data_IF_054726873233
#
_entry.id   IF_054726873233
#
_cell.length_a   1.000
_cell.length_b   1.000
_cell.length_c   1.000
_cell.angle_alpha   90.00
_cell.angle_beta   90.00
_cell.angle_gamma   90.00
#
_symmetry.space_group_name_H-M   'P 1'
#
loop_
_entity.id
_entity.type
_entity.pdbx_description
1 polymer ?
#
# COMPACT_ATOMS: atom_id res chain seq x y z
N UNK A 1 18.06 13.86 13.49
CA UNK A 1 17.68 13.34 12.01
C UNK A 1 17.83 14.76 11.18
N UNK A 2 18.72 14.16 9.82
CA UNK A 2 18.92 15.01 8.90
C UNK A 2 18.23 13.76 7.89
N UNK A 3 16.74 14.57 6.77
CA UNK A 3 16.80 13.81 5.94
C UNK A 3 17.03 14.29 4.23
N UNK A 4 17.69 13.84 3.56
CA UNK A 4 17.96 13.68 2.43
C UNK A 4 17.10 13.45 1.38
N UNK A 5 16.44 14.30 0.54
CA UNK A 5 15.92 13.74 -1.32
C UNK A 5 16.87 15.12 -2.14
N UNK A 6 17.12 14.31 -3.35
CA UNK A 6 17.44 14.91 -4.85
C UNK A 6 16.45 16.05 -5.32
N UNK A 7 15.48 15.98 -4.90
CA UNK A 7 14.23 16.66 -5.56
C UNK A 7 14.03 17.44 -4.65
N UNK A 8 14.37 18.72 -5.27
CA UNK A 8 15.01 20.19 -4.67
C UNK A 8 13.51 21.10 -3.81
N UNK A 9 11.89 20.34 -5.13
CA UNK A 9 11.08 20.99 -4.89
C UNK A 9 10.63 20.38 -3.68
N UNK A 10 10.60 19.58 -3.47
CA UNK A 10 10.41 18.43 -2.45
C UNK A 10 10.79 18.82 -0.70
N UNK A 11 12.38 19.34 -1.03
CA UNK A 11 13.20 19.20 -0.03
C UNK A 11 12.44 20.73 0.66
N UNK A 12 12.55 22.00 -0.44
CA UNK A 12 11.88 23.15 0.04
C UNK A 12 10.41 22.77 0.50
N UNK A 13 9.57 22.30 -0.27
CA UNK A 13 8.24 22.26 0.67
C UNK A 13 8.56 21.53 2.11
N UNK A 14 9.06 20.40 2.27
CA UNK A 14 9.32 20.23 3.28
C UNK A 14 10.02 21.27 4.88
N UNK A 15 11.00 21.97 3.85
CA UNK A 15 11.47 22.94 4.84
C UNK A 15 10.59 24.28 5.12
N UNK A 16 9.55 24.50 4.44
CA UNK A 16 8.35 25.20 4.49
C UNK A 16 7.09 24.79 5.21
N UNK A 17 7.12 23.51 5.90
CA UNK A 17 6.31 22.58 6.86
C UNK A 17 5.50 22.25 5.84
N UNK A 18 5.26 21.92 4.51
CA UNK A 18 4.44 21.34 3.52
C UNK A 18 4.59 19.61 3.29
N UNK A 19 4.13 18.58 4.09
CA UNK A 19 4.00 17.33 3.52
C UNK A 19 3.38 16.69 2.60
N UNK A 20 4.54 16.10 1.69
CA UNK A 20 3.87 15.96 -0.14
C UNK A 20 3.13 14.33 -0.29
N UNK A 21 2.97 14.16 0.97
CA UNK A 21 2.04 12.69 1.27
C UNK A 21 0.73 13.25 2.30
N UNK A 22 -0.47 12.49 2.32
CA UNK A 22 -1.66 12.38 3.11
C UNK A 22 -1.13 11.09 4.32
N UNK A 23 -0.95 11.11 4.74
CA UNK A 23 -0.40 9.80 5.88
C UNK A 23 -0.97 10.78 7.99
N UNK A 24 -2.04 10.38 8.36
CA UNK A 24 -2.69 10.64 9.56
C UNK A 24 -1.68 10.56 10.15
N UNK A 25 -1.51 11.94 11.25
CA UNK A 25 -0.59 11.76 11.99
C UNK A 25 0.87 12.60 11.83
N UNK A 26 1.22 12.50 10.60
CA UNK A 26 2.66 13.04 9.99
C UNK A 26 3.09 14.27 10.26
N UNK A 27 1.97 15.18 9.66
CA UNK A 27 2.15 16.40 9.73
C UNK A 27 2.37 17.12 10.86
N UNK A 28 1.76 17.11 12.21
CA UNK A 28 2.32 17.00 13.47
C UNK A 28 3.23 16.41 13.98
N UNK A 29 3.45 15.59 13.82
CA UNK A 29 4.90 15.03 13.98
C UNK A 29 5.85 15.91 13.36
N UNK A 30 6.16 15.92 11.92
CA UNK A 30 7.52 16.38 11.33
C UNK A 30 7.25 18.17 12.00
N UNK A 31 6.06 18.54 11.91
CA UNK A 31 6.38 19.95 12.27
C UNK A 31 6.44 20.29 14.08
N UNK A 32 6.66 19.38 14.83
CA UNK A 32 7.55 18.71 16.11
C UNK A 32 8.33 19.25 16.21
N UNK A 33 8.98 18.36 15.08
CA UNK A 33 10.48 17.75 15.19
C UNK A 33 11.74 18.55 14.45
N UNK A 34 10.81 19.29 13.57
CA UNK A 34 11.38 20.64 13.52
C UNK A 34 11.55 22.06 14.21
N UNK A 35 10.52 22.11 14.69
CA UNK A 35 10.17 23.16 15.81
C UNK A 35 11.22 23.17 16.57
N UNK A 36 11.75 21.79 17.11
CA UNK A 36 12.27 21.14 18.37
C UNK A 36 13.69 20.83 17.74
N UNK A 37 14.09 21.18 16.24
CA UNK A 37 15.55 20.83 16.20
C UNK A 37 16.34 19.84 15.71
N UNK A 38 15.24 18.90 15.90
CA UNK A 38 15.26 17.42 15.59
C UNK A 38 15.47 17.05 14.47
N UNK A 39 14.25 17.59 13.75
CA UNK A 39 14.58 17.29 12.24
C UNK A 39 14.74 18.40 11.18
N UNK A 40 15.83 17.76 10.33
CA UNK A 40 16.19 18.78 9.10
C UNK A 40 16.05 18.14 7.95
N UNK A 41 16.27 18.74 6.65
CA UNK A 41 16.12 18.39 5.41
C UNK A 41 17.41 19.01 4.62
N UNK A 42 17.78 19.01 3.44
CA UNK A 42 19.10 18.76 2.70
C UNK A 42 19.02 18.06 1.44
N UNK A 43 19.47 18.76 0.35
CA UNK A 43 19.83 17.88 -0.50
C UNK A 43 21.11 17.44 -0.94
N UNK A 44 22.12 17.73 0.03
CA UNK A 44 23.38 17.24 0.16
C UNK A 44 23.55 15.98 0.95
N UNK A 45 23.88 14.65 0.17
CA UNK A 45 24.08 13.63 1.38
C UNK A 45 25.16 13.39 1.88
N UNK A 46 26.50 14.08 1.21
CA UNK A 46 27.60 15.17 1.76
C UNK A 46 27.64 15.24 3.56
N UNK A 47 26.57 16.20 3.64
CA UNK A 47 26.25 16.79 5.11
C UNK A 47 25.65 16.09 5.54
N UNK A 48 25.22 14.80 5.33
CA UNK A 48 23.93 14.12 6.06
C UNK A 48 25.18 13.33 6.60
N UNK A 49 26.37 12.58 5.74
CA UNK A 49 27.10 11.25 5.70
C UNK A 49 28.22 11.65 7.04
N UNK A 50 28.46 13.34 7.13
CA UNK A 50 29.62 13.57 7.62
C UNK A 50 28.87 13.94 9.11
N UNK A 51 27.73 14.38 9.33
CA UNK A 51 26.65 14.17 10.29
C UNK A 51 26.19 13.20 11.36
N UNK A 52 26.32 12.12 10.24
CA UNK A 52 25.53 10.70 10.69
C UNK A 52 26.67 9.66 10.83
N UNK A 53 25.91 8.98 12.21
CA UNK A 53 26.48 7.63 12.65
C UNK A 53 26.13 6.38 11.95
N UNK A 54 24.58 6.13 11.74
CA UNK A 54 23.78 5.74 10.83
C UNK A 54 23.00 6.41 9.85
N UNK A 55 23.01 5.71 8.77
CA UNK A 55 22.26 6.04 7.43
C UNK A 55 21.49 5.29 7.04
N UNK A 56 20.02 5.64 6.92
CA UNK A 56 19.03 4.73 6.80
C UNK A 56 19.14 5.28 4.98
N UNK A 57 19.44 3.89 3.85
CA UNK A 57 18.20 4.21 2.93
C UNK A 57 17.25 3.75 2.51
N UNK A 58 16.48 4.71 2.30
CA UNK A 58 14.82 4.34 2.47
C UNK A 58 14.34 5.56 0.34
N UNK A 59 15.00 5.05 -0.40
CA UNK A 59 14.44 5.59 -1.98
C UNK A 59 13.52 4.28 -2.61
N UNK A 60 12.93 4.70 -3.02
CA UNK A 60 12.00 4.12 -4.04
C UNK A 60 12.83 2.85 -4.82
N UNK A 61 12.02 1.91 -4.67
CA UNK A 61 12.29 0.59 -5.65
C UNK A 61 11.66 0.26 -6.89
N UNK A 62 11.33 0.48 -7.76
CA UNK A 62 9.88 0.71 -8.62
C UNK A 62 10.08 -0.63 -9.41
N UNK A 63 8.81 -1.06 -9.99
CA UNK A 63 8.76 -2.18 -10.67
C UNK A 63 9.43 -2.29 -12.43
N UNK A 64 10.22 -2.97 -12.62
CA UNK A 64 10.25 -2.94 -14.49
C UNK A 64 9.46 -4.20 -14.78
N UNK A 65 9.12 -3.55 -16.27
CA UNK A 65 8.43 -4.76 -16.76
C UNK A 65 8.30 -5.93 -16.47
N UNK A 66 9.53 -6.80 -16.83
CA UNK A 66 9.76 -8.02 -16.45
C UNK A 66 9.76 -8.24 -15.24
N UNK A 67 9.38 -7.77 -14.07
CA UNK A 67 8.85 -7.61 -12.76
C UNK A 67 9.78 -7.89 -12.07
N UNK A 68 11.39 -7.76 -12.08
CA UNK A 68 12.07 -6.96 -11.62
C UNK A 68 12.22 -5.96 -10.80
N UNK A 69 12.58 -5.29 -9.66
CA UNK A 69 12.80 -4.42 -9.27
C UNK A 69 14.20 -3.08 -9.70
N UNK A 70 13.64 -2.03 -10.35
CA UNK A 70 15.04 -1.12 -10.15
C UNK A 70 15.48 -0.71 -8.96
N UNK A 71 16.53 -1.21 -8.84
CA UNK A 71 17.35 -0.83 -7.65
C UNK A 71 18.66 0.07 -8.12
N UNK A 72 18.66 0.91 -9.04
CA UNK A 72 19.88 2.12 -9.78
C UNK A 72 19.63 3.14 -8.53
N UNK A 73 18.25 3.85 -7.66
CA UNK A 73 18.52 4.33 -6.37
C UNK A 73 19.23 3.92 -5.53
N UNK A 74 18.86 2.45 -5.14
CA UNK A 74 19.86 2.18 -3.74
C UNK A 74 21.60 1.93 -4.50
N UNK A 75 21.93 1.76 -5.20
CA UNK A 75 23.27 1.41 -6.02
C UNK A 75 23.57 3.42 -5.89
N UNK A 76 22.80 4.21 -6.62
CA UNK A 76 23.07 5.47 -6.99
C UNK A 76 23.95 5.98 -5.27
N UNK A 77 22.55 5.94 -4.48
CA UNK A 77 23.05 6.58 -2.73
C UNK A 77 24.29 6.01 -2.61
N UNK A 78 23.98 4.47 -2.52
CA UNK A 78 25.66 3.72 -1.78
C UNK A 78 26.98 4.13 -2.26
N UNK A 79 26.58 4.52 -3.88
CA UNK A 79 27.98 5.10 -4.68
C UNK A 79 28.05 6.28 -3.89
N UNK A 80 27.42 7.13 -3.60
CA UNK A 80 27.16 8.69 -3.35
C UNK A 80 27.73 8.79 -1.64
N UNK A 81 27.20 7.67 -0.59
CA UNK A 81 27.59 7.79 0.77
C UNK A 81 29.16 7.40 0.54
N UNK A 82 29.55 6.48 -0.17
CA UNK A 82 31.20 5.64 -0.19
C UNK A 82 32.05 6.72 -0.54
N UNK A 83 31.79 8.08 -1.57
CA UNK A 83 32.54 8.89 -1.75
C UNK A 83 32.51 10.20 -0.51
N UNK A 84 31.87 9.74 0.34
CA UNK A 84 31.94 10.95 1.26
C UNK A 84 31.91 10.32 2.58
N UNK A 85 32.12 8.80 2.93
CA UNK A 85 33.02 8.14 4.01
C UNK A 85 34.14 8.70 4.15
N UNK A 86 34.54 9.16 5.38
CA UNK A 86 35.62 9.68 6.28
C UNK A 86 36.70 8.03 7.01
N UNK A 87 37.30 8.26 7.69
CA UNK A 87 38.09 6.84 8.53
C UNK A 87 37.25 6.43 9.59
N UNK A 88 35.74 6.92 9.97
CA UNK A 88 34.94 6.92 11.06
C UNK A 88 34.48 5.84 10.70
N UNK A 89 33.91 4.41 11.49
CA UNK A 89 32.83 2.99 11.28
C UNK A 89 31.59 3.90 11.16
N UNK A 90 30.54 3.68 9.91
CA UNK A 90 29.22 4.38 9.67
C UNK A 90 28.24 3.00 9.60
N UNK A 91 27.36 2.70 10.36
CA UNK A 91 26.22 1.80 10.02
C UNK A 91 25.19 2.48 8.66
N UNK A 92 25.34 1.13 7.45
CA UNK A 92 24.60 1.73 6.47
C UNK A 92 23.08 0.95 6.48
N UNK A 93 22.21 1.71 6.55
CA UNK A 93 21.05 0.58 7.05
C UNK A 93 20.15 0.54 5.75
N UNK A 94 20.09 -0.59 5.05
CA UNK A 94 18.83 -0.75 3.50
C UNK A 94 17.36 -0.50 4.46
N UNK A 95 16.73 0.09 3.75
CA UNK A 95 15.17 0.45 4.45
C UNK A 95 14.56 -0.07 3.80
N UNK A 96 14.63 0.22 2.28
CA UNK A 96 13.91 0.53 0.78
C UNK A 96 13.41 -1.70 1.17
N UNK A 97 12.70 -1.81 0.49
CA UNK A 97 11.75 -3.31 -0.10
C UNK A 97 13.13 -3.53 -1.20
N UNK A 98 13.74 -4.73 -1.05
CA UNK A 98 14.71 -4.77 -1.79
C UNK A 98 14.67 -6.79 -2.05
N UNK A 99 14.91 -6.99 -3.24
CA UNK A 99 15.31 -8.35 -3.26
C UNK A 99 16.96 -8.87 -2.77
N UNK A 100 16.66 -10.32 -2.29
CA UNK A 100 17.74 -10.76 -1.38
C UNK A 100 19.09 -10.90 -1.88
N UNK A 101 19.60 -10.42 -1.13
CA UNK A 101 21.66 -10.09 -1.56
C UNK A 101 21.77 -8.90 -1.51
N UNK A 102 20.76 -7.47 -2.09
CA UNK A 102 20.78 -6.38 -1.55
C UNK A 102 21.84 -5.80 -0.45
N UNK A 103 21.84 -5.99 0.13
CA UNK A 103 22.49 -5.47 0.97
C UNK A 103 24.01 -6.16 1.04
N UNK A 104 24.22 -7.47 0.69
CA UNK A 104 25.62 -7.90 -0.04
C UNK A 104 26.56 -6.71 -1.03
N UNK A 105 25.26 -6.34 -2.13
CA UNK A 105 25.96 -5.90 -2.79
C UNK A 105 25.66 -4.19 -2.83
N UNK A 106 25.42 -3.66 -1.82
CA UNK A 106 25.34 -2.50 -1.16
C UNK A 106 26.58 -2.46 -0.28
N UNK A 107 27.11 -3.31 0.62
CA UNK A 107 28.21 -3.54 0.84
C UNK A 107 29.05 -3.38 -0.31
N UNK A 108 29.68 -4.73 -1.35
CA UNK A 108 30.15 -4.48 -2.47
C UNK A 108 30.20 -3.37 -3.13
N UNK A 109 29.12 -2.19 -3.33
CA UNK A 109 29.59 -0.81 -4.21
C UNK A 109 30.01 -0.25 -3.20
N UNK A 110 30.10 -0.31 -2.42
CA UNK A 110 30.45 1.10 -0.86
C UNK A 110 32.18 0.09 -1.07
N UNK A 111 32.34 -0.92 -0.79
CA UNK A 111 34.00 -1.43 -0.86
C UNK A 111 34.83 -1.26 -2.40
N UNK A 112 33.96 -1.15 -3.29
CA UNK A 112 34.66 -0.98 -4.62
C UNK A 112 34.74 0.71 -4.95
N UNK A 113 33.82 1.72 -4.00
CA UNK A 113 34.26 2.81 -4.85
C UNK A 113 35.24 3.75 -3.31
N UNK A 114 34.81 2.78 -2.33
CA UNK A 114 36.15 3.07 -1.23
C UNK A 114 36.30 2.08 -0.33
N UNK A 115 37.74 1.39 -1.09
CA UNK A 115 38.32 0.70 -0.24
C UNK A 115 38.76 0.18 1.25
N UNK A 116 38.80 1.89 1.41
CA UNK A 116 39.21 2.48 2.95
C UNK A 116 37.94 2.59 3.72
N UNK A 117 36.76 2.22 3.66
CA UNK A 117 35.79 2.59 4.20
C UNK A 117 35.29 1.11 5.53
N UNK A 118 35.19 2.13 6.82
CA UNK A 118 34.76 0.92 8.08
C UNK A 118 33.56 1.01 8.00
N UNK A 119 32.35 0.04 7.39
CA UNK A 119 31.12 -0.10 7.38
C UNK A 119 30.70 -1.40 7.74
N UNK A 120 29.47 -1.19 8.47
CA UNK A 120 28.81 -2.53 8.82
C UNK A 120 27.21 -2.20 7.86
N UNK A 121 26.86 -3.05 7.20
CA UNK A 121 25.71 -3.00 6.68
C UNK A 121 24.58 -3.49 7.26
N UNK A 122 23.81 -3.08 7.16
CA UNK A 122 22.31 -3.74 8.02
C UNK A 122 21.18 -3.52 7.22
N UNK A 123 19.83 -4.48 6.79
CA UNK A 123 18.84 -4.95 6.12
C UNK A 123 17.85 -4.60 7.24
N UNK A 124 16.85 -3.64 7.09
CA UNK A 124 16.06 -3.71 8.29
C UNK A 124 14.51 -2.76 7.37
N UNK A 125 13.87 -3.78 7.07
CA UNK A 125 12.91 -3.96 6.18
C UNK A 125 11.42 -3.13 6.61
N UNK A 126 11.06 -2.50 6.22
CA UNK A 126 9.47 -2.28 6.39
C UNK A 126 8.35 -3.01 7.28
N UNK A 127 7.24 -2.62 7.84
CA UNK A 127 5.96 -2.88 7.46
C UNK A 127 4.83 -2.37 7.45
N UNK A 128 5.41 -0.67 7.36
CA UNK A 128 4.22 0.17 7.67
C UNK A 128 2.94 0.21 6.61
N UNK A 129 1.90 0.45 6.96
CA UNK A 129 0.91 0.21 6.24
C UNK A 129 0.79 1.52 5.73
N UNK A 130 0.06 2.48 4.47
CA UNK A 130 0.01 3.95 4.36
C UNK A 130 -1.65 3.99 4.62
N UNK A 131 -1.58 5.23 5.16
CA UNK A 131 -2.91 5.30 5.97
C UNK A 131 -2.85 4.80 7.70
N UNK A 132 -1.64 4.34 8.31
CA UNK A 132 -1.89 4.00 9.15
C UNK A 132 -0.48 3.62 9.54
N UNK A 133 0.89 4.42 9.09
CA UNK A 133 2.10 4.02 8.85
C UNK A 133 2.96 4.67 10.44
N UNK A 134 1.92 6.25 10.65
CA UNK A 134 2.91 6.93 11.89
C UNK A 134 2.28 5.58 13.24
N UNK A 135 0.91 5.11 13.12
CA UNK A 135 0.58 4.32 14.11
C UNK A 135 1.68 3.05 14.34
N UNK A 136 1.66 2.56 13.31
CA UNK A 136 2.31 1.33 13.07
C UNK A 136 3.92 1.02 13.28
N UNK A 137 4.14 2.49 13.26
CA UNK A 137 5.76 2.61 14.13
C UNK A 137 6.11 2.89 14.69
N UNK A 138 5.27 3.56 15.65
CA UNK A 138 4.71 3.75 17.44
C UNK A 138 4.56 2.36 17.74
N UNK A 139 3.88 1.48 17.41
CA UNK A 139 4.04 0.61 17.76
C UNK A 139 3.68 -0.97 17.55
N UNK A 140 5.11 -1.24 16.79
CA UNK A 140 5.19 -1.99 15.85
C UNK A 140 4.69 -3.76 16.57
N UNK A 141 4.02 -4.87 16.04
CA UNK A 141 4.54 -5.95 15.88
C UNK A 141 5.82 -6.74 16.78
N UNK A 142 6.70 -6.36 15.13
CA UNK A 142 8.03 -6.86 15.47
C UNK A 142 8.74 -5.95 14.73
N UNK A 143 10.20 -5.90 15.14
CA UNK A 143 11.30 -5.22 14.34
C UNK A 143 12.01 -6.17 13.84
N UNK A 144 12.52 -6.28 12.25
CA UNK A 144 13.76 -7.08 11.81
C UNK A 144 14.91 -6.25 11.74
N UNK A 145 15.58 -6.87 11.98
CA UNK A 145 16.80 -6.26 11.83
C UNK A 145 18.07 -7.11 11.31
N UNK A 146 18.52 -7.63 10.31
CA UNK A 146 19.24 -8.05 9.91
C UNK A 146 20.80 -7.48 9.64
N UNK A 147 21.79 -7.71 10.43
CA UNK A 147 22.82 -7.47 10.39
C UNK A 147 24.06 -8.40 9.69
N UNK A 148 25.19 -7.21 9.30
CA UNK A 148 26.13 -8.17 8.67
C UNK A 148 27.59 -8.23 9.66
N UNK A 149 27.49 -7.85 10.95
CA UNK A 149 28.55 -8.03 11.88
C UNK A 149 27.86 -7.29 13.23
N UNK A 150 27.92 -8.19 14.38
CA UNK A 150 27.54 -7.87 15.97
C UNK A 150 27.89 -6.49 16.32
N UNK A 151 28.87 -5.42 15.48
CA UNK A 151 29.20 -4.24 15.80
C UNK A 151 28.12 -3.22 15.54
N UNK A 152 26.74 -3.57 14.48
CA UNK A 152 25.75 -3.23 14.28
C UNK A 152 24.44 -3.24 15.40
N UNK A 153 24.26 -4.36 16.30
CA UNK A 153 23.09 -4.97 17.04
C UNK A 153 23.15 -4.12 18.42
N UNK A 154 24.29 -3.38 18.92
CA UNK A 154 24.53 -2.07 19.60
C UNK A 154 23.64 -0.95 19.79
N UNK A 155 24.17 -0.15 18.27
CA UNK A 155 23.30 1.11 17.87
C UNK A 155 21.69 0.66 17.19
N UNK A 156 21.48 -0.59 17.04
CA UNK A 156 20.29 -0.37 16.16
C UNK A 156 19.58 -1.10 17.05
N UNK A 157 19.90 -1.84 18.00
CA UNK A 157 19.00 -1.46 19.19
C UNK A 157 18.76 -0.41 20.04
N UNK A 158 19.63 0.55 20.40
CA UNK A 158 19.72 1.93 20.72
C UNK A 158 18.22 2.82 19.89
N UNK A 159 18.10 2.44 18.88
CA UNK A 159 17.22 3.40 17.99
C UNK A 159 16.19 2.89 18.39
N UNK A 160 15.62 1.53 18.40
CA UNK A 160 14.53 0.83 18.59
C UNK A 160 13.85 0.30 19.04
N UNK A 161 14.77 0.51 20.75
CA UNK A 161 14.31 0.01 22.21
C UNK A 161 12.95 1.34 22.23
N UNK A 162 13.23 2.14 22.29
CA UNK A 162 11.90 3.09 22.29
C UNK A 162 10.83 2.85 22.20
N UNK A 163 10.63 1.98 20.86
CA UNK A 163 9.25 1.66 20.65
C UNK A 163 9.04 -0.03 21.42
N UNK A 164 9.62 -0.23 22.45
CA UNK A 164 8.86 -1.35 23.44
C UNK A 164 8.39 -2.72 22.16
N UNK A 165 8.85 -2.95 21.33
CA UNK A 165 8.55 -3.76 20.20
C UNK A 165 9.52 -5.12 20.56
N UNK A 166 9.46 -6.55 20.16
CA UNK A 166 10.22 -7.51 19.89
C UNK A 166 10.98 -7.23 18.51
N UNK A 167 12.49 -7.10 18.77
CA UNK A 167 13.76 -6.98 18.11
C UNK A 167 14.59 -7.90 17.51
N UNK A 168 14.16 -8.57 16.32
CA UNK A 168 14.56 -9.84 16.00
C UNK A 168 16.23 -9.48 15.25
N UNK A 169 16.90 -9.82 15.77
CA UNK A 169 18.01 -9.91 15.04
C UNK A 169 18.48 -10.86 14.30
N UNK A 170 19.06 -10.92 12.61
CA UNK A 170 19.01 -11.73 11.82
C UNK A 170 20.34 -11.65 11.30
N UNK A 171 20.51 -12.19 10.14
CA UNK A 171 21.55 -12.13 8.87
C UNK A 171 20.93 -11.39 7.93
N UNK A 172 21.50 -10.95 7.09
CA UNK A 172 21.01 -9.93 5.64
C UNK A 172 19.53 -10.58 4.97
N UNK A 173 19.99 -11.89 4.52
CA UNK A 173 19.01 -12.52 3.52
C UNK A 173 17.69 -12.76 4.04
N UNK A 174 18.20 -13.32 5.45
CA UNK A 174 16.49 -13.19 6.11
C UNK A 174 15.99 -12.57 6.19
N UNK A 175 16.33 -11.45 6.57
CA UNK A 175 15.84 -9.89 6.80
C UNK A 175 15.10 -10.00 5.64
N UNK A 176 15.91 -9.20 4.61
CA UNK A 176 15.05 -9.06 3.24
C UNK A 176 14.67 -10.58 2.49
N UNK A 177 14.35 -11.40 3.22
CA UNK A 177 13.36 -12.39 2.64
C UNK A 177 12.10 -12.35 3.47
N UNK A 178 11.95 -11.98 4.84
CA UNK A 178 11.02 -12.24 5.88
C UNK A 178 10.09 -10.87 5.01
N UNK A 179 10.13 -9.82 4.85
CA UNK A 179 9.65 -8.89 3.91
C UNK A 179 8.88 -9.38 2.45
N UNK A 180 9.49 -9.54 1.74
CA UNK A 180 8.57 -10.66 0.77
C UNK A 180 7.91 -11.42 0.96
N UNK A 181 8.03 -12.46 2.05
CA UNK A 181 7.54 -13.59 2.55
C UNK A 181 6.14 -13.05 3.52
N UNK A 182 5.99 -11.96 4.16
CA UNK A 182 5.41 -11.31 5.18
C UNK A 182 4.05 -10.85 4.08
N UNK A 183 4.99 -10.44 3.33
CA UNK A 183 3.61 -9.18 2.13
C UNK A 183 2.97 -10.17 1.17
N UNK A 184 3.55 -11.30 0.82
CA UNK A 184 3.20 -12.11 -0.33
C UNK A 184 2.17 -13.32 0.58
N UNK A 185 2.06 -13.58 1.86
CA UNK A 185 1.48 -14.37 2.67
C UNK A 185 0.18 -13.17 3.00
N UNK A 186 0.29 -11.91 3.21
CA UNK A 186 -0.90 -11.04 3.37
C UNK A 186 -1.86 -11.29 1.76
N UNK A 187 -1.11 -11.11 0.81
CA UNK A 187 -2.05 -11.16 -0.37
C UNK A 187 -2.50 -12.32 -0.44
N UNK A 188 -1.91 -13.70 -0.21
CA UNK A 188 -2.76 -14.83 -0.54
C UNK A 188 -4.08 -14.79 0.62
N UNK A 189 -3.84 -14.43 1.81
CA UNK A 189 -4.72 -14.54 2.23
C UNK A 189 -6.13 -13.69 1.92
N UNK A 190 -5.60 -12.81 1.43
CA UNK A 190 -7.18 -11.55 0.44
C UNK A 190 -7.44 -12.27 -0.72
N UNK A 191 -6.21 -12.84 -1.56
CA UNK A 191 -6.83 -13.65 -2.72
C UNK A 191 -7.21 -15.43 -2.33
N UNK A 192 -7.37 -15.36 -1.32
CA UNK A 192 -7.95 -16.59 -0.90
C UNK A 192 -9.35 -16.73 -0.24
N UNK A 193 -9.51 -15.75 0.29
CA UNK A 193 -10.88 -15.05 0.99
C UNK A 193 -11.85 -14.79 -0.34
N UNK A 194 -11.06 -14.38 -1.19
CA UNK A 194 -11.44 -13.65 -2.36
C UNK A 194 -12.25 -15.18 -3.55
N UNK A 195 -11.48 -15.43 -3.41
CA UNK A 195 -11.85 -17.17 -3.94
C UNK A 195 -12.57 -18.16 -3.46
N UNK A 196 -13.06 -18.22 -2.29
CA UNK A 196 -13.80 -18.29 -1.10
C UNK A 196 -15.09 -17.53 -1.30
N UNK A 197 -15.10 -16.58 -1.71
CA UNK A 197 -16.02 -15.47 -2.13
C UNK A 197 -16.30 -15.67 -3.00
N UNK A 198 -16.23 -16.56 -4.09
CA UNK A 198 -16.95 -16.52 -5.34
C UNK A 198 -17.57 -18.28 -5.06
N UNK A 199 -17.38 -19.31 -4.09
CA UNK A 199 -17.50 -20.50 -3.59
C UNK A 199 -18.75 -20.28 -2.74
N UNK A 200 -19.10 -18.90 -1.75
CA UNK A 200 -19.89 -18.28 -1.11
C UNK A 200 -21.44 -18.38 -2.27
N UNK A 201 -20.88 -17.38 -2.97
CA UNK A 201 -22.12 -16.54 -3.95
C UNK A 201 -22.20 -18.08 -4.80
N UNK A 202 -22.25 -19.46 -5.34
CA UNK A 202 -22.47 -20.30 -5.72
C UNK A 202 -23.07 -21.06 -5.04
N UNK A 203 -23.17 -21.26 -3.50
CA UNK A 203 -23.49 -21.92 -2.48
C UNK A 203 -24.29 -21.49 -1.99
N UNK A 204 -24.92 -20.26 -2.03
CA UNK A 204 -25.40 -19.35 -1.01
C UNK A 204 -24.93 -19.39 0.03
N UNK A 205 -23.63 -19.67 0.89
CA UNK A 205 -23.26 -19.09 1.82
C UNK A 205 -22.71 -17.60 2.14
N UNK A 206 -22.48 -17.64 3.25
CA UNK A 206 -21.96 -16.22 3.67
C UNK A 206 -20.50 -15.94 3.86
N UNK A 207 -19.61 -15.26 2.83
CA UNK A 207 -18.11 -15.48 2.90
C UNK A 207 -18.08 -14.04 4.38
N UNK A 208 -18.36 -13.78 4.79
CA UNK A 208 -17.74 -13.12 6.05
C UNK A 208 -18.14 -13.62 6.96
N UNK A 209 -19.19 -14.39 7.58
CA UNK A 209 -19.75 -15.93 8.66
C UNK A 209 -18.60 -16.61 8.17
N UNK A 210 -17.96 -17.38 6.71
CA UNK A 210 -16.90 -17.96 6.87
C UNK A 210 -15.72 -17.48 7.01
N UNK A 211 -15.35 -16.44 6.86
CA UNK A 211 -13.95 -15.33 7.05
C UNK A 211 -14.04 -15.34 8.56
N UNK A 212 -15.00 -14.94 9.26
CA UNK A 212 -15.12 -15.06 10.80
C UNK A 212 -15.02 -16.34 11.50
N UNK A 213 -15.46 -17.37 11.21
CA UNK A 213 -15.66 -18.99 11.84
C UNK A 213 -14.14 -19.39 11.28
N UNK A 214 -13.57 -19.32 10.04
CA UNK A 214 -11.97 -19.55 9.89
C UNK A 214 -10.91 -18.71 11.02
N UNK A 215 -11.52 -17.60 10.80
CA UNK A 215 -10.57 -16.24 11.35
C UNK A 215 -10.65 -16.59 13.25
N UNK A 216 -11.48 -17.15 13.76
CA UNK A 216 -11.57 -17.79 15.37
C UNK A 216 -10.55 -18.64 15.66
N UNK A 217 -10.05 -19.43 14.88
CA UNK A 217 -8.68 -20.28 14.67
C UNK A 217 -7.38 -19.00 14.77
N UNK A 218 -6.77 -19.32 16.01
CA UNK A 218 -5.66 -18.61 15.94
C UNK A 218 -4.33 -18.88 15.42
N UNK A 219 -4.78 -20.31 14.37
CA UNK A 219 -3.73 -20.62 13.81
C UNK A 219 -4.09 -19.93 12.74
N UNK A 220 -5.30 -19.19 12.19
CA UNK A 220 -5.40 -18.61 10.67
C UNK A 220 -5.43 -17.33 11.33
N UNK A 221 -6.29 -16.61 12.07
CA UNK A 221 -6.09 -15.13 12.35
C UNK A 221 -7.27 -14.28 11.49
N UNK A 222 -8.22 -13.67 11.81
CA UNK A 222 -9.61 -12.93 10.92
C UNK A 222 -8.57 -12.05 10.53
N UNK A 223 -7.75 -11.15 10.14
CA UNK A 223 -6.47 -10.18 9.33
C UNK A 223 -6.63 -10.90 8.46
N UNK A 224 -6.50 -9.78 7.26
CA UNK A 224 -6.87 -10.23 5.65
C UNK A 224 -7.60 -10.97 5.43
N UNK A 225 -8.55 -11.18 5.76
CA UNK A 225 -9.71 -12.29 5.28
C UNK A 225 -10.54 -11.92 5.07
N UNK A 226 -10.59 -10.54 4.31
CA UNK A 226 -11.77 -9.36 3.92
C UNK A 226 -12.03 -9.59 2.37
N UNK A 227 -13.01 -9.67 1.83
CA UNK A 227 -13.32 -10.15 0.55
C UNK A 227 -13.82 -9.10 -0.36
N UNK A 228 -13.40 -8.87 -1.25
CA UNK A 228 -13.74 -7.46 -1.85
C UNK A 228 -13.15 -7.50 -3.35
N UNK A 229 -12.95 -6.44 -4.22
CA UNK A 229 -12.61 -6.22 -5.55
C UNK A 229 -11.48 -6.48 -6.02
N UNK A 230 -10.37 -6.82 -4.85
CA UNK A 230 -8.87 -7.16 -4.95
C UNK A 230 -8.16 -6.18 -4.23
N UNK A 231 -6.54 -6.29 -4.01
CA UNK A 231 -5.77 -5.14 -3.52
C UNK A 231 -5.11 -4.40 -4.36
N UNK A 232 -4.71 -3.22 -4.28
CA UNK A 232 -3.91 -2.60 -5.11
C UNK A 232 -2.78 -2.02 -4.09
N UNK A 233 -2.66 -0.52 -4.66
CA UNK A 233 -1.18 0.10 -3.88
C UNK A 233 0.19 -0.40 -3.99
N UNK A 234 0.95 0.84 -3.88
CA UNK A 234 2.54 0.65 -3.72
C UNK A 234 3.17 -0.81 -3.83
N UNK A 235 2.85 -1.40 -2.65
CA UNK A 235 3.53 -2.60 -2.15
C UNK A 235 2.69 -4.27 -2.41
N UNK A 236 2.05 -4.57 -2.57
CA UNK A 236 1.11 -6.05 -2.44
C UNK A 236 1.51 -6.32 -4.51
N UNK A 237 1.32 -5.48 -4.92
CA UNK A 237 1.63 -5.65 -6.75
C UNK A 237 2.69 -5.85 -6.72
N UNK A 238 3.90 -4.96 -6.57
CA UNK A 238 5.11 -4.76 -6.77
C UNK A 238 5.89 -6.14 -6.04
N UNK A 239 5.80 -6.18 -4.63
CA UNK A 239 6.41 -7.40 -3.93
C UNK A 239 6.26 -8.72 -3.89
N UNK A 240 5.17 -8.99 -4.69
CA UNK A 240 4.71 -10.43 -5.42
C UNK A 240 5.24 -10.42 -6.72
N UNK A 241 5.36 -9.65 -7.63
CA UNK A 241 5.90 -9.80 -9.23
C UNK A 241 7.19 -10.06 -8.38
N UNK A 242 7.86 -8.89 -7.80
CA UNK A 242 9.26 -9.28 -7.06
C UNK A 242 9.90 -10.34 -6.63
N UNK A 243 8.72 -11.32 -6.00
CA UNK A 243 8.81 -12.37 -5.02
C UNK A 243 8.72 -13.29 -5.94
N UNK A 244 7.82 -13.33 -7.35
CA UNK A 244 7.78 -14.55 -8.36
C UNK A 244 9.04 -14.36 -8.99
N UNK A 245 9.55 -13.47 -9.24
CA UNK A 245 10.73 -13.08 -10.55
C UNK A 245 12.03 -13.51 -9.03
N UNK A 246 12.22 -13.24 -8.31
CA UNK A 246 13.21 -13.37 -7.52
C UNK A 246 13.44 -15.20 -6.63
N UNK A 247 12.11 -15.88 -6.59
CA UNK A 247 11.96 -17.32 -6.84
C UNK A 247 12.59 -18.14 -8.00
N UNK A 248 11.83 -17.30 -9.17
CA UNK A 248 12.43 -18.11 -10.79
C UNK A 248 13.92 -17.81 -10.47
N UNK A 249 14.53 -16.76 -10.10
CA UNK A 249 15.99 -16.79 -10.62
C UNK A 249 16.95 -17.75 -9.46
N UNK A 250 16.32 -17.61 -8.40
CA UNK A 250 16.67 -18.64 -7.67
C UNK A 250 16.33 -20.27 -7.75
N UNK A 251 16.06 -20.70 -8.76
CA UNK A 251 15.70 -21.82 -9.48
C UNK A 251 14.45 -22.22 -9.06
N UNK A 252 13.57 -21.94 -8.07
CA UNK A 252 11.86 -21.90 -7.56
C UNK A 252 10.91 -21.23 -8.20
N UNK A 253 10.21 -22.17 -8.97
CA UNK A 253 9.03 -21.58 -9.89
C UNK A 253 7.89 -21.34 -8.81
N UNK A 254 7.74 -20.49 -8.06
CA UNK A 254 6.63 -20.51 -7.22
C UNK A 254 4.86 -19.98 -7.48
N UNK A 255 4.57 -21.20 -8.15
CA UNK A 255 2.69 -21.15 -8.83
C UNK A 255 2.18 -20.44 -7.82
N UNK A 256 2.37 -20.79 -6.20
CA UNK A 256 1.33 -20.28 -5.37
C UNK A 256 1.02 -18.73 -5.50
N UNK A 257 2.35 -18.37 -5.88
CA UNK A 257 1.69 -16.51 -5.90
C UNK A 257 1.75 -16.23 -7.47
N UNK A 258 2.05 -16.70 -8.15
CA UNK A 258 1.03 -16.78 -9.67
C UNK A 258 0.03 -17.06 -9.47
N UNK A 259 -0.95 -17.50 -9.15
CA UNK A 259 -2.10 -17.86 -8.89
C UNK A 259 -2.77 -16.79 -8.01
N UNK A 260 -2.08 -16.45 -6.59
CA UNK A 260 -2.35 -15.22 -5.88
C UNK A 260 -2.69 -13.73 -6.68
N UNK A 261 -2.20 -13.95 -7.60
CA UNK A 261 -1.91 -12.88 -8.93
C UNK A 261 -3.62 -12.70 -9.79
N UNK A 262 -3.28 -13.69 -10.20
CA UNK A 262 -4.77 -14.62 -11.42
C UNK A 262 -5.65 -13.85 -10.53
N UNK A 263 -5.77 -14.30 -9.14
CA UNK A 263 -7.13 -14.64 -8.87
C UNK A 263 -7.37 -13.22 -8.35
N UNK A 264 -6.28 -12.19 -7.79
CA UNK A 264 -6.30 -10.71 -7.81
C UNK A 264 -6.81 -10.02 -8.76
N UNK A 265 -6.13 -10.39 -10.09
CA UNK A 265 -6.55 -9.60 -11.02
C UNK A 265 -8.29 -9.88 -12.01
N UNK A 266 -8.54 -11.15 -11.64
CA UNK A 266 -9.81 -11.52 -11.84
C UNK A 266 -10.90 -10.72 -11.34
N UNK A 267 -10.76 -10.49 -9.83
CA UNK A 267 -11.44 -9.51 -8.86
C UNK A 267 -12.62 -8.53 -9.48
N UNK A 268 -11.69 -7.75 -10.28
CA UNK A 268 -12.16 -6.29 -11.19
C UNK A 268 -13.18 -6.60 -11.68
N UNK A 269 -12.91 -7.98 -12.88
CA UNK A 269 -14.00 -8.32 -13.78
C UNK A 269 -15.24 -9.31 -13.27
N UNK A 270 -15.02 -9.57 -12.28
CA UNK A 270 -16.20 -9.85 -11.73
C UNK A 270 -17.52 -9.13 -11.08
N UNK A 271 -16.54 -8.17 -10.61
CA UNK A 271 -17.36 -7.21 -9.65
C UNK A 271 -18.09 -6.39 -11.09
N UNK A 272 -17.66 -6.13 -12.07
CA UNK A 272 -17.95 -5.55 -13.62
C UNK A 272 -19.00 -6.69 -13.71
N UNK A 273 -18.83 -7.96 -14.06
CA UNK A 273 -19.88 -8.65 -14.48
C UNK A 273 -20.89 -8.64 -13.99
N UNK A 274 -21.24 -8.52 -12.33
CA UNK A 274 -22.10 -8.02 -11.40
C UNK A 274 -23.31 -6.78 -11.71
N UNK A 275 -22.38 -5.51 -12.11
CA UNK A 275 -23.15 -4.87 -12.74
C UNK A 275 -23.58 -4.74 -13.70
N UNK A 276 -22.74 -5.41 -15.40
CA UNK A 276 -23.33 -5.40 -16.46
C UNK A 276 -24.46 -6.46 -16.36
N UNK A 277 -24.61 -7.39 -15.48
CA UNK A 277 -26.06 -8.76 -14.90
C UNK A 277 -27.32 -7.30 -14.86
N UNK A 278 -27.03 -6.22 -13.75
CA UNK A 278 -28.32 -5.60 -13.19
C UNK A 278 -28.11 -4.99 -13.92
N UNK A 279 -27.37 -4.43 -14.74
CA UNK A 279 -28.30 -2.84 -15.62
C UNK A 279 -28.04 -3.11 -16.49
N UNK A 280 -27.95 -4.34 -17.42
CA UNK A 280 -28.38 -4.82 -19.15
C UNK A 280 -27.23 -4.48 -19.67
N UNK A 281 -27.20 -2.70 -20.08
CA UNK A 281 -26.75 -1.83 -20.99
C UNK A 281 -26.02 -0.73 -19.94
N UNK A 282 -24.55 -0.79 -20.22
CA UNK A 282 -24.01 0.28 -19.82
C UNK A 282 -24.04 2.12 -20.35
N UNK A 283 -23.95 1.50 -21.39
CA UNK A 283 -24.24 3.11 -22.53
C UNK A 283 -25.35 3.73 -22.19
N UNK A 284 -25.16 5.07 -21.50
CA UNK A 284 -25.57 6.60 -21.00
C UNK A 284 -26.09 6.06 -19.83
N UNK A 285 -25.48 5.05 -19.01
CA UNK A 285 -25.87 4.90 -17.53
C UNK A 285 -25.17 5.62 -17.05
N UNK A 286 -25.24 6.85 -15.81
CA UNK A 286 -25.41 7.31 -14.52
C UNK A 286 -25.21 6.13 -13.84
N UNK A 287 -23.82 6.17 -12.61
CA UNK A 287 -22.94 5.48 -12.11
C UNK A 287 -22.46 6.61 -11.72
N UNK A 288 -22.73 6.28 -9.93
CA UNK A 288 -22.20 7.07 -8.75
C UNK A 288 -21.03 6.07 -8.13
N UNK A 289 -20.02 6.68 -7.97
CA UNK A 289 -18.34 5.82 -7.55
C UNK A 289 -18.11 6.52 -6.50
N UNK A 290 -18.14 5.92 -4.98
CA UNK A 290 -17.73 6.28 -4.17
C UNK A 290 -16.11 6.13 -3.48
N UNK A 291 -15.29 6.43 -3.32
CA UNK A 291 -13.33 6.31 -3.51
C UNK A 291 -12.75 5.78 -4.89
N UNK A 292 -11.76 6.49 -4.85
CA UNK A 292 -10.69 6.19 -5.80
C UNK A 292 -9.54 5.67 -5.26
N UNK A 293 -9.13 5.94 -4.34
CA UNK A 293 -7.55 5.55 -3.38
C UNK A 293 -7.79 3.92 -3.40
N UNK A 294 -6.89 3.38 -3.67
CA UNK A 294 -6.47 2.04 -3.43
C UNK A 294 -7.26 1.14 -2.19
N UNK A 295 -7.32 2.14 -1.03
CA UNK A 295 -8.06 1.54 0.27
C UNK A 295 -8.39 2.86 1.19
N UNK A 296 -9.21 3.29 2.21
CA UNK A 296 -9.17 4.30 3.12
C UNK A 296 -8.37 4.84 3.42
N UNK A 297 -7.99 5.66 4.04
CA UNK A 297 -6.89 6.67 4.79
C UNK A 297 -5.77 7.15 3.86
N UNK A 298 -6.06 6.97 2.67
CA UNK A 298 -4.78 7.55 2.01
C UNK A 298 -5.43 8.22 0.63
N UNK A 299 -4.60 8.63 -0.03
CA UNK A 299 -4.77 9.56 -1.18
C UNK A 299 -3.75 7.93 -2.26
N UNK A 300 -3.24 7.42 -1.78
CA UNK A 300 -2.56 6.59 -3.31
C UNK A 300 -3.48 5.93 -4.23
N UNK A 301 -3.19 5.98 -5.38
CA UNK A 301 -4.01 6.03 -6.69
C UNK A 301 -3.63 4.65 -7.41
N UNK A 302 -2.23 4.62 -6.75
CA UNK A 302 -1.16 3.53 -7.69
C UNK A 302 -1.89 1.99 -7.66
N UNK A 303 -1.85 1.21 -8.89
CA UNK A 303 -2.67 0.19 -8.70
C UNK A 303 -4.14 0.29 -8.56
N UNK A 304 -4.58 1.01 -8.36
CA UNK A 304 -6.05 1.23 -8.09
C UNK A 304 -7.19 1.07 -8.34
N UNK A 305 -7.82 -0.57 -7.90
CA UNK A 305 -8.90 -1.36 -8.80
C UNK A 305 -10.28 -0.23 -8.82
N UNK A 306 -10.32 0.00 -7.58
CA UNK A 306 -11.52 1.31 -8.00
C UNK A 306 -10.93 2.32 -9.32
N UNK A 307 -10.10 2.86 -9.82
CA UNK A 307 -9.69 3.44 -10.40
C UNK A 307 -10.22 2.76 -11.97
N UNK A 308 -9.54 1.45 -12.58
CA UNK A 308 -9.39 0.23 -13.66
C UNK A 308 -11.01 -0.11 -13.49
N UNK A 309 -12.07 -0.09 -12.47
CA UNK A 309 -13.13 -0.02 -12.41
C UNK A 309 -14.24 1.19 -13.50
N UNK A 310 -13.84 2.54 -12.75
CA UNK A 310 -14.22 3.40 -13.74
C UNK A 310 -13.51 3.67 -14.69
N UNK A 311 -12.49 3.66 -15.11
CA UNK A 311 -11.76 3.33 -16.32
C UNK A 311 -12.74 2.71 -17.16
N UNK A 312 -13.30 1.02 -17.10
CA UNK A 312 -13.92 -0.08 -17.60
C UNK A 312 -15.53 0.79 -18.17
N UNK A 313 -16.10 1.27 -17.32
CA UNK A 313 -17.36 1.71 -16.79
C UNK A 313 -17.55 2.68 -17.90
N UNK A 314 -16.24 3.63 -17.57
CA UNK A 314 -16.33 4.97 -18.89
C UNK A 314 -16.48 4.67 -20.47
N UNK A 315 -15.86 3.49 -20.85
CA UNK A 315 -15.09 2.70 -21.99
C UNK A 315 -16.55 2.26 -22.43
N UNK A 316 -17.20 1.58 -21.26
CA UNK A 316 -18.26 1.15 -22.23
C UNK A 316 -19.83 2.04 -22.20
N UNK A 317 -19.54 3.14 -22.22
CA UNK A 317 -20.21 4.31 -22.26
C UNK A 317 -21.17 4.93 -21.66
N UNK A 318 -20.76 4.26 -20.37
CA UNK A 318 -21.37 4.63 -19.02
C UNK A 318 -20.95 6.32 -18.65
N UNK A 319 -22.01 7.02 -18.12
CA UNK A 319 -21.49 8.68 -17.38
C UNK A 319 -21.57 8.01 -15.82
N UNK A 320 -20.17 8.33 -15.26
CA UNK A 320 -19.63 8.07 -14.09
C UNK A 320 -19.02 9.29 -13.20
N UNK A 321 -20.17 9.29 -11.68
CA UNK A 321 -19.58 10.53 -11.03
C UNK A 321 -18.63 9.95 -9.85
N UNK A 322 -17.94 10.65 -9.70
CA UNK A 322 -16.67 10.21 -8.64
C UNK A 322 -16.66 11.18 -7.75
N UNK A 323 -16.18 10.59 -6.24
CA UNK A 323 -16.15 11.33 -5.48
C UNK A 323 -14.99 10.17 -4.11
N UNK A 324 -13.75 10.58 -3.66
CA UNK A 324 -12.82 10.02 -3.23
C UNK A 324 -12.55 11.73 -2.07
N UNK A 325 -12.81 11.45 -0.18
CA UNK A 325 -11.91 12.23 0.33
C UNK A 325 -10.54 12.49 0.27
N UNK A 326 -9.71 12.24 -0.45
CA UNK A 326 -8.02 12.67 -0.61
C UNK A 326 -7.32 12.15 -1.62
N UNK A 327 -8.24 11.24 -2.57
CA UNK A 327 -7.76 10.82 -3.99
C UNK A 327 -7.64 11.62 -4.87
N UNK A 328 -9.10 12.42 -5.33
CA UNK A 328 -9.86 13.37 -6.12
C UNK A 328 -8.36 13.97 -6.81
N UNK A 329 -7.89 14.63 -6.60
CA UNK A 329 -6.15 15.41 -7.26
C UNK A 329 -5.87 14.37 -8.41
N UNK A 330 -5.25 13.32 -7.80
CA UNK A 330 -4.56 12.24 -8.23
C UNK A 330 -4.90 11.61 -8.97
N UNK A 331 -6.61 11.16 -8.67
CA UNK A 331 -7.37 10.66 -9.95
C UNK A 331 -7.49 11.19 -11.26
N UNK A 332 -7.59 12.06 -10.99
CA UNK A 332 -8.28 12.86 -12.23
C UNK A 332 -7.51 12.53 -13.44
N UNK A 333 -6.46 12.66 -13.17
CA UNK A 333 -5.35 12.69 -14.69
C UNK A 333 -5.62 11.06 -15.32
N UNK A 334 -6.35 10.09 -14.27
CA UNK A 334 -6.27 8.64 -14.56
C UNK A 334 -7.78 8.40 -14.93
N UNK A 335 -8.50 9.36 -14.53
CA UNK A 335 -10.27 8.78 -14.98
C UNK A 335 -10.37 10.26 -15.76
N UNK A 336 -9.63 10.99 -16.68
CA UNK A 336 -10.25 12.52 -17.09
C UNK A 336 -11.26 12.89 -17.80
N UNK A 337 -11.81 11.60 -18.11
CA UNK A 337 -13.53 11.77 -18.68
C UNK A 337 -14.72 11.46 -17.23
N UNK A 338 -14.40 10.80 -16.15
CA UNK A 338 -15.37 10.76 -14.99
C UNK A 338 -15.60 12.54 -14.65
N UNK A 339 -16.73 12.33 -13.81
CA UNK A 339 -17.38 13.72 -13.40
C UNK A 339 -17.11 13.76 -11.74
N UNK A 340 -16.00 14.62 -11.84
CA UNK A 340 -15.47 14.77 -10.35
C UNK A 340 -17.04 15.43 -8.98
N UNK A 341 -17.39 15.11 -8.13
CA UNK A 341 -18.23 16.05 -7.66
C UNK A 341 -17.66 16.33 -5.98
N UNK A 342 -18.01 17.03 -5.50
CA UNK A 342 -17.50 18.18 -4.32
C UNK A 342 -18.09 17.65 -3.30
N UNK A 343 -19.49 16.57 -3.32
CA UNK A 343 -19.61 15.97 -2.13
C UNK A 343 -19.61 14.43 -2.53
N UNK A 344 -20.28 14.02 -1.32
CA UNK A 344 -20.55 12.42 -1.51
C UNK A 344 -22.03 12.22 -2.10
N UNK A 345 -22.63 12.88 -1.52
CA UNK A 345 -24.73 12.74 -1.61
C UNK A 345 -24.88 12.79 -3.43
N UNK A 346 -23.61 13.88 -3.74
CA UNK A 346 -23.79 13.99 -5.44
C UNK A 346 -23.64 12.79 -6.49
N UNK A 347 -23.03 11.90 -5.62
CA UNK A 347 -22.71 10.85 -6.98
C UNK A 347 -24.31 9.93 -6.88
N UNK A 348 -25.03 10.34 -6.27
CA UNK A 348 -26.49 9.78 -6.41
C UNK A 348 -27.73 10.21 -7.39
N UNK A 349 -27.17 11.34 -7.92
CA UNK A 349 -28.32 12.08 -8.32
C UNK A 349 -28.35 11.99 -9.84
N UNK A 350 -29.89 11.20 -9.93
CA UNK A 350 -30.44 10.37 -10.84
C UNK A 350 -29.33 9.18 -11.42
N UNK A 351 -28.78 8.80 -10.26
CA UNK A 351 -27.77 7.76 -10.63
C UNK A 351 -28.77 6.06 -10.97
N UNK A 352 -28.13 5.42 -11.93
CA UNK A 352 -28.45 3.77 -12.03
C UNK A 352 -28.34 3.28 -11.18
N UNK A 353 -27.06 3.27 -10.73
CA UNK A 353 -26.89 2.37 -9.32
C UNK A 353 -25.08 3.47 -8.49
N UNK A 354 -25.19 3.31 -7.09
CA UNK A 354 -24.19 3.90 -6.62
C UNK A 354 -22.94 2.62 -6.39
N UNK A 355 -21.21 2.69 -6.59
CA UNK A 355 -20.61 1.56 -6.52
C UNK A 355 -19.51 2.29 -4.73
N UNK A 356 -19.49 1.07 -4.09
CA UNK A 356 -18.46 1.69 -3.41
C UNK A 356 -16.93 1.07 -3.61
N UNK A 357 -16.33 1.62 -3.71
CA UNK A 357 -15.09 0.96 -4.25
C UNK A 357 -14.00 0.94 -3.31
N UNK A 358 -13.57 1.89 -2.42
CA UNK A 358 -13.11 2.72 -1.50
C UNK A 358 -13.73 2.27 -0.17
N UNK A 359 -12.81 1.57 0.79
CA UNK A 359 -13.71 1.37 2.04
C UNK A 359 -13.66 2.61 3.14
N UNK A 360 -14.07 3.84 2.64
CA UNK A 360 -13.72 5.16 3.86
C UNK A 360 -14.72 5.08 4.94
N UNK A 361 -14.09 5.24 5.92
CA UNK A 361 -15.28 5.10 7.17
C UNK A 361 -16.68 5.76 7.05
N UNK A 362 -16.34 7.24 6.70
CA UNK A 362 -16.73 8.37 6.23
C UNK A 362 -18.68 7.55 5.68
N UNK A 363 -18.14 6.88 4.26
CA UNK A 363 -19.52 6.00 3.66
C UNK A 363 -20.04 5.47 4.19
N UNK A 364 -20.21 5.00 5.98
CA UNK A 364 -21.10 3.97 6.35
C UNK A 364 -21.69 5.69 7.02
N UNK A 365 -21.45 6.55 6.88
CA UNK A 365 -22.45 7.71 7.84
C UNK A 365 -23.53 8.55 6.97
N UNK A 366 -22.68 8.08 5.54
CA UNK A 366 -23.53 8.48 4.71
C UNK A 366 -25.31 8.75 4.70
N UNK A 367 -26.25 10.43 4.34
CA UNK A 367 -27.38 10.17 4.25
C UNK A 367 -28.07 9.28 3.33
N UNK A 368 -27.64 7.49 3.31
CA UNK A 368 -27.92 7.11 2.33
C UNK A 368 -29.60 7.13 2.07
N UNK A 369 -30.52 7.25 2.97
CA UNK A 369 -32.12 6.97 2.76
C UNK A 369 -32.62 8.53 2.04
N UNK A 370 -31.59 9.51 1.87
CA UNK A 370 -31.85 10.90 1.22
C UNK A 370 -30.89 10.49 -0.19
N UNK A 371 -30.09 10.02 -0.48
CA UNK A 371 -29.50 9.58 -1.72
C UNK A 371 -30.17 8.34 -2.60
N UNK A 372 -30.93 7.51 -1.82
CA UNK A 372 -31.78 6.76 -2.39
C UNK A 372 -32.74 7.51 -3.20
N UNK A 373 -33.46 8.52 -2.35
CA UNK A 373 -34.13 9.02 -2.63
C UNK A 373 -33.95 9.69 -4.48
N UNK A 374 -32.48 10.36 -4.38
CA UNK A 374 -32.28 11.09 -5.60
C UNK A 374 -31.71 10.29 -6.79
N UNK A 375 -31.71 9.08 -6.65
CA UNK A 375 -31.25 7.65 -7.53
C UNK A 375 -32.76 7.74 -8.60
N UNK A 376 -32.52 7.11 -9.50
CA UNK A 376 -33.09 6.51 -10.75
C UNK A 376 -33.51 5.25 -10.16
N UNK A 377 -32.77 4.25 -10.08
CA UNK A 377 -32.61 3.11 -9.83
C UNK A 377 -32.12 2.96 -7.84
N UNK A 378 -32.61 2.38 -7.01
CA UNK A 378 -31.91 1.92 -6.49
C UNK A 378 -30.68 0.70 -6.20
N UNK A 379 -29.68 0.94 -6.74
CA UNK A 379 -28.90 -0.31 -7.01
C UNK A 379 -27.76 -0.08 -6.83
N UNK A 380 -27.15 -1.02 -5.24
CA UNK A 380 -25.69 -0.34 -4.54
C UNK A 380 -25.21 -1.71 -4.78
N UNK A 381 -24.13 -1.39 -5.35
CA UNK A 381 -23.14 -2.20 -5.55
C UNK A 381 -21.70 -2.36 -4.39
N UNK A 382 -21.56 -2.94 -3.16
CA UNK A 382 -20.50 -2.54 -2.52
C UNK A 382 -19.60 -3.42 -2.88
N UNK A 383 -18.09 -3.11 -3.26
CA UNK A 383 -16.96 -3.44 -3.56
C UNK A 383 -16.51 -4.16 -2.32
N UNK A 384 -16.46 -3.15 -1.33
CA UNK A 384 -15.62 -3.46 -0.03
C UNK A 384 -16.29 -4.39 1.34
N UNK A 385 -17.67 -4.73 1.11
CA UNK A 385 -18.53 -4.95 2.16
C UNK A 385 -18.35 -4.17 3.33
N UNK A 386 -18.72 -3.14 3.30
CA UNK A 386 -18.32 -2.03 4.02
C UNK A 386 -19.12 -1.53 4.84
N UNK A 387 -20.99 -1.47 3.99
CA UNK A 387 -21.81 -1.35 4.35
C UNK A 387 -22.79 -2.83 5.04
N UNK A 388 -23.88 -2.24 6.38
CA UNK A 388 -24.74 -3.42 6.47
C UNK A 388 -25.83 -3.97 5.24
N UNK A 389 -25.42 -4.95 5.23
CA UNK A 389 -26.76 -5.17 3.91
C UNK A 389 -27.99 -5.41 4.24
N UNK A 390 -28.05 -5.42 5.70
CA UNK A 390 -29.76 -5.48 6.19
C UNK A 390 -30.25 -4.33 6.05
N UNK A 391 -29.51 -3.60 6.86
CA UNK A 391 -29.79 -2.26 6.71
C UNK A 391 -29.93 -1.26 5.58
N UNK A 392 -29.07 -1.69 4.66
CA UNK A 392 -29.20 -1.00 3.32
C UNK A 392 -30.27 -1.98 2.39
N UNK A 393 -30.82 -2.98 2.66
CA UNK A 393 -32.05 -3.78 2.32
C UNK A 393 -33.67 -2.93 2.91
N UNK A 394 -33.35 -3.06 4.10
CA UNK A 394 -34.42 -2.39 4.93
C UNK A 394 -34.83 -0.51 4.33
N UNK A 395 -33.34 0.19 4.03
CA UNK A 395 -33.85 1.16 3.25
C UNK A 395 -34.28 0.92 1.92
N UNK A 396 -34.12 -0.10 1.31
CA UNK A 396 -35.04 -0.12 -0.05
C UNK A 396 -33.78 -0.33 -1.25
N UNK A 397 -32.90 -0.82 -0.59
CA UNK A 397 -31.45 -0.55 -1.96
C UNK A 397 -32.00 -2.36 -2.20
N UNK A 398 -31.85 -2.63 -3.91
CA UNK A 398 -30.94 -3.68 -4.01
C UNK A 398 -29.26 -3.74 -3.72
N UNK A 399 -29.17 -4.19 -2.79
CA UNK A 399 -27.81 -4.32 -2.54
C UNK A 399 -27.30 -5.37 -2.95
N UNK A 400 -25.88 -5.35 -3.35
CA UNK A 400 -25.05 -6.64 -3.80
C UNK A 400 -23.72 -6.21 -3.38
N UNK A 401 -23.00 -7.04 -2.62
CA UNK A 401 -21.66 -7.21 -1.95
C UNK A 401 -21.19 -8.27 -2.33
N UNK A 402 -19.86 -8.58 -2.32
CA UNK A 402 -18.73 -9.62 -2.66
C UNK A 402 -19.26 -10.71 -1.76
N UNK A 403 -19.08 -11.67 -2.39
CA UNK A 403 -19.58 -13.26 -1.28
C UNK A 403 -21.17 -13.63 -0.74
N UNK A 404 -21.65 -12.85 -1.61
CA UNK A 404 -23.43 -13.20 -0.66
C UNK A 404 -24.13 -13.28 -1.97
#
# INVERSE_FOLDING_TARGET
VICVDNDLKKVHQLQDGHIPIYEPGLEELVKKNVAAGRLSFTASIGEAVDASKVIFIAVPTPPQPDGSVDLSFVEGVAREIAVHIKKEHLIVVDKSTVPVKTGEKVAQTISRCNPGADIDVVSNPEFLREGSAVEDLMKPDRIVVGVSSERAVGPMREIYEPFKAPIMFTDLNSAELIKHAANSFLALKISYINAVAAICEASGANVERVADGMGADKRIGRAFLNAGIGYGGSCFPKDISAFIRISRELGYPFHLLEEVEKINAGQKDRFLKKIREALWVLRQKKIGALGLAFKGNTDDVRSSVAIGVVQQLIAEGAEVRVYDPKAMEKAQPLVPKAIMVEKPEQVAEGADAILILTEWNEFKTLPWAAMKKSMLSPLLFDGRNLLNREEMRALGFTYTGIGH
#
